data_IF_234179604306
#
_entry.id   IF_234179604306
#
_cell.length_a   1.000
_cell.length_b   1.000
_cell.length_c   1.000
_cell.angle_alpha   90.00
_cell.angle_beta   90.00
_cell.angle_gamma   90.00
#
_symmetry.space_group_name_H-M   'P 1'
#
loop_
_entity.id
_entity.type
_entity.pdbx_description
1 polymer ?
#
# COMPACT_ATOMS: atom_id res chain seq x y z
N UNK A 1 -18.45 -19.51 25.46
CA UNK A 1 -19.01 -19.27 24.45
C UNK A 1 -19.22 -18.12 23.94
N UNK A 2 -20.39 -17.17 24.09
CA UNK A 2 -20.81 -16.11 23.29
C UNK A 2 -19.63 -14.91 23.28
N UNK A 3 -18.98 -15.05 24.65
CA UNK A 3 -18.01 -13.86 24.65
C UNK A 3 -16.99 -14.22 23.98
N UNK A 4 -16.15 -15.36 23.90
CA UNK A 4 -15.34 -16.52 23.47
C UNK A 4 -15.20 -15.43 21.50
N UNK A 5 -16.51 -15.96 21.15
CA UNK A 5 -17.15 -16.13 19.40
C UNK A 5 -16.54 -14.16 19.63
N UNK A 6 -17.47 -13.40 20.44
CA UNK A 6 -17.36 -12.02 20.32
C UNK A 6 -15.80 -11.69 20.27
N UNK A 7 -14.97 -12.24 21.16
CA UNK A 7 -13.30 -11.84 21.26
C UNK A 7 -12.52 -12.44 19.99
N UNK A 8 -12.80 -13.46 19.91
CA UNK A 8 -12.63 -14.30 18.67
C UNK A 8 -12.86 -13.24 17.32
N UNK A 9 -14.27 -12.65 17.08
CA UNK A 9 -14.43 -12.03 15.97
C UNK A 9 -13.76 -10.16 16.48
N UNK A 10 -13.55 -9.87 17.54
CA UNK A 10 -12.96 -8.35 17.56
C UNK A 10 -11.71 -7.88 16.29
N UNK A 11 -10.97 -8.63 16.02
CA UNK A 11 -9.67 -8.47 14.67
C UNK A 11 -10.82 -7.93 13.89
N UNK A 12 -11.30 -9.14 13.44
CA UNK A 12 -12.33 -8.32 12.07
C UNK A 12 -13.46 -7.51 11.97
N UNK A 13 -13.52 -7.12 13.37
CA UNK A 13 -14.31 -5.71 13.12
C UNK A 13 -13.35 -4.63 13.36
N UNK A 14 -12.07 -4.96 13.67
CA UNK A 14 -11.35 -3.56 13.96
C UNK A 14 -10.82 -3.64 12.41
N UNK A 15 -10.19 -4.52 11.77
CA UNK A 15 -9.78 -4.37 10.57
C UNK A 15 -11.18 -3.81 9.75
N UNK A 16 -12.10 -4.28 9.80
CA UNK A 16 -13.09 -4.00 8.82
C UNK A 16 -12.87 -1.95 9.11
N UNK A 17 -13.40 -1.77 10.34
CA UNK A 17 -13.18 -0.35 10.94
C UNK A 17 -11.94 0.27 10.47
N UNK A 18 -10.69 -0.19 10.28
CA UNK A 18 -9.43 0.59 10.17
C UNK A 18 -9.80 0.69 8.52
N UNK A 19 -9.67 -0.32 7.52
CA UNK A 19 -10.05 -0.35 5.96
C UNK A 19 -11.12 0.28 5.44
N UNK A 20 -12.22 0.84 6.40
CA UNK A 20 -13.26 1.98 5.95
C UNK A 20 -12.79 3.27 5.74
N UNK A 21 -13.07 3.79 4.73
CA UNK A 21 -12.38 5.40 4.30
C UNK A 21 -13.05 6.30 5.65
N UNK A 22 -14.24 5.77 5.59
CA UNK A 22 -15.45 6.33 6.68
C UNK A 22 -15.36 6.14 8.57
N UNK A 23 -14.34 5.92 8.82
CA UNK A 23 -13.91 5.98 9.98
C UNK A 23 -13.41 6.99 10.65
N UNK A 24 -14.02 7.22 11.86
CA UNK A 24 -13.82 9.01 12.57
C UNK A 24 -12.25 9.25 12.96
N UNK A 25 -11.81 9.31 11.83
CA UNK A 25 -10.55 10.24 11.76
C UNK A 25 -10.22 10.48 10.16
N UNK A 26 -10.62 9.83 9.32
CA UNK A 26 -10.21 9.61 7.97
C UNK A 26 -8.57 9.35 7.58
N UNK A 27 -8.00 8.88 8.50
CA UNK A 27 -6.83 8.08 8.23
C UNK A 27 -6.47 6.94 7.93
N UNK A 28 -7.35 6.25 7.67
CA UNK A 28 -7.20 4.75 7.21
C UNK A 28 -7.89 4.47 5.91
N UNK A 29 -7.55 3.14 5.55
CA UNK A 29 -8.53 2.72 4.19
C UNK A 29 -7.74 2.72 2.36
N UNK A 30 -6.68 3.09 2.90
CA UNK A 30 -5.78 3.19 1.69
C UNK A 30 -5.13 1.32 1.25
N UNK A 31 -4.98 1.46 -0.10
CA UNK A 31 -4.75 0.13 -0.24
C UNK A 31 -3.31 -0.23 -0.22
N UNK A 32 -2.48 0.29 0.41
CA UNK A 32 -1.26 -0.02 0.88
C UNK A 32 -1.51 -0.86 2.27
N UNK A 33 -2.70 -0.21 2.44
CA UNK A 33 -2.86 -1.03 4.29
C UNK A 33 -3.83 -1.95 4.35
N UNK A 34 -3.89 -2.74 3.58
CA UNK A 34 -5.00 -4.28 3.31
C UNK A 34 -4.23 -5.03 3.36
N UNK A 35 -2.63 -4.98 2.69
CA UNK A 35 -1.40 -6.35 2.89
C UNK A 35 -1.09 -6.01 4.29
N UNK A 36 -0.60 -5.38 4.79
CA UNK A 36 -0.52 -5.02 5.94
C UNK A 36 -1.52 -5.95 7.32
N UNK A 37 -2.55 -5.18 6.78
CA UNK A 37 -3.64 -5.85 7.90
C UNK A 37 -4.14 -7.42 7.52
N UNK A 38 -4.29 -7.98 6.12
CA UNK A 38 -4.20 -9.38 6.22
C UNK A 38 -3.35 -10.15 6.79
N UNK A 39 -2.07 -10.02 6.77
CA UNK A 39 -0.89 -10.62 7.50
C UNK A 39 -1.13 -10.49 8.60
N UNK A 40 -1.37 -9.44 9.14
CA UNK A 40 -1.69 -9.35 10.89
C UNK A 40 -3.19 -10.46 11.12
N UNK A 41 -4.76 -9.95 10.56
CA UNK A 41 -5.34 -11.42 10.39
C UNK A 41 -4.97 -12.69 10.47
N UNK A 42 -4.16 -13.05 9.65
CA UNK A 42 -3.62 -14.14 9.59
C UNK A 42 -2.49 -14.84 10.90
N UNK A 43 -1.64 -13.96 11.35
CA UNK A 43 -1.27 -14.18 12.02
C UNK A 43 -2.23 -14.39 13.69
N UNK A 44 -3.20 -13.37 13.62
CA UNK A 44 -3.71 -13.63 14.95
C UNK A 44 -4.60 -15.19 15.08
N UNK A 45 -4.85 -15.17 14.00
CA UNK A 45 -5.95 -16.42 13.52
C UNK A 45 -5.23 -17.73 13.31
N UNK A 46 -3.57 -17.44 13.08
CA UNK A 46 -2.59 -18.63 13.36
C UNK A 46 -2.23 -19.11 15.28
N UNK A 47 -2.68 -18.01 15.72
CA UNK A 47 -2.16 -17.61 17.14
C UNK A 47 -4.23 -18.38 17.74
N UNK A 48 -4.79 -17.67 17.59
CA UNK A 48 -6.45 -18.58 17.70
C UNK A 48 -6.55 -20.00 17.67
N UNK A 49 -5.94 -20.63 16.45
CA UNK A 49 -6.15 -21.84 16.37
C UNK A 49 -5.17 -22.85 17.03
N UNK A 50 -4.06 -22.18 17.48
CA UNK A 50 -3.19 -23.08 17.91
C UNK A 50 -3.34 -22.85 19.72
N UNK A 51 -3.45 -21.57 20.28
CA UNK A 51 -4.34 -21.93 21.55
C UNK A 51 -5.89 -22.74 21.82
N UNK A 52 -6.55 -22.75 20.58
CA UNK A 52 -8.05 -23.33 21.23
C UNK A 52 -7.55 -24.80 21.12
N UNK A 53 -7.24 -24.91 19.61
CA UNK A 53 -6.70 -26.60 18.90
C UNK A 53 -8.43 -26.67 18.46
N UNK A 54 -8.10 -27.69 17.10
CA UNK A 54 -8.68 -28.13 16.17
C UNK A 54 -10.17 -28.53 16.47
N UNK A 55 -10.24 -29.84 17.84
CA UNK A 55 -11.34 -29.84 18.50
C UNK A 55 -11.86 -28.87 19.07
N UNK A 56 -11.85 -27.86 19.45
CA UNK A 56 -12.76 -26.81 19.46
C UNK A 56 -13.72 -26.24 18.46
N UNK A 57 -14.53 -25.89 18.75
CA UNK A 57 -15.26 -24.92 17.61
C UNK A 57 -14.87 -23.51 17.28
N UNK A 58 -14.29 -22.77 18.29
CA UNK A 58 -13.35 -21.76 18.36
C UNK A 58 -12.38 -21.55 16.83
N UNK A 59 -11.83 -22.76 17.52
CA UNK A 59 -10.23 -23.20 16.94
C UNK A 59 -10.47 -24.16 15.33
N UNK A 60 -11.79 -24.92 15.19
CA UNK A 60 -11.57 -25.02 13.71
C UNK A 60 -12.74 -24.07 12.90
N UNK A 61 -13.05 -23.14 13.45
CA UNK A 61 -14.04 -21.94 12.55
C UNK A 61 -12.33 -21.06 12.20
N UNK A 62 -11.94 -20.57 13.61
CA UNK A 62 -10.27 -20.27 13.03
C UNK A 62 -9.65 -21.03 11.86
N UNK A 63 -9.39 -21.82 12.30
CA UNK A 63 -8.99 -22.80 10.37
C UNK A 63 -9.57 -22.65 9.63
N UNK A 64 -10.50 -22.71 9.33
CA UNK A 64 -11.35 -22.40 8.15
C UNK A 64 -11.02 -20.89 8.09
N UNK A 65 -11.47 -20.05 8.97
CA UNK A 65 -11.19 -18.50 8.18
C UNK A 65 -9.63 -18.20 7.86
N UNK A 66 -8.73 -18.41 8.45
CA UNK A 66 -7.24 -18.59 8.05
C UNK A 66 -7.09 -18.92 6.90
N UNK A 67 -7.78 -20.16 6.31
CA UNK A 67 -7.85 -20.53 4.90
C UNK A 67 -8.38 -20.36 4.10
N UNK A 68 -9.56 -19.21 4.26
CA UNK A 68 -10.09 -18.15 3.97
C UNK A 68 -9.46 -16.95 2.81
N UNK A 69 -8.69 -16.28 4.22
CA UNK A 69 -7.90 -15.35 4.34
C UNK A 69 -6.33 -15.59 3.38
N UNK A 70 -6.43 -16.50 3.67
CA UNK A 70 -5.04 -17.20 2.56
C UNK A 70 -5.02 -17.34 1.15
N UNK A 71 -6.31 -17.99 1.12
CA UNK A 71 -6.92 -17.91 -0.73
C UNK A 71 -6.87 -16.48 -1.16
N UNK A 72 -7.43 -15.37 -0.47
CA UNK A 72 -7.53 -14.44 -0.77
C UNK A 72 -6.14 -13.33 -0.99
N UNK A 73 -5.27 -13.95 0.02
CA UNK A 73 -3.84 -13.14 -0.20
C UNK A 73 -3.09 -13.92 -1.25
N UNK A 74 -3.43 -15.02 -1.81
CA UNK A 74 -2.39 -15.42 -3.08
C UNK A 74 -3.03 -14.76 -3.84
N UNK A 75 -4.28 -14.46 -4.10
CA UNK A 75 -4.83 -13.76 -5.40
C UNK A 75 -4.21 -12.09 -5.32
N UNK A 76 -3.98 -11.72 -4.10
CA UNK A 76 -3.42 -10.42 -4.05
C UNK A 76 -2.32 -9.88 -5.06
N UNK A 77 -0.95 -11.54 -5.03
CA UNK A 77 -0.22 -11.53 -6.15
C UNK A 77 0.05 -11.22 -7.07
N UNK A 78 -1.40 -11.95 -7.33
CA UNK A 78 -1.65 -11.24 -9.30
C UNK A 78 -1.54 -10.14 -9.35
N UNK A 79 -1.91 -9.21 -8.24
CA UNK A 79 -2.27 -8.01 -8.84
C UNK A 79 -1.17 -6.81 -8.38
N UNK A 80 -0.41 -5.78 -9.10
CA UNK A 80 1.04 -5.40 -8.58
C UNK A 80 0.44 -4.27 -8.23
N UNK A 81 -1.07 -3.63 -8.40
CA UNK A 81 -1.14 -2.42 -7.89
C UNK A 81 -1.05 -2.44 -6.07
N UNK A 82 -0.89 -3.34 -5.64
CA UNK A 82 -0.72 -3.91 -3.88
C UNK A 82 0.50 -3.42 -3.55
N UNK A 83 1.46 -3.99 -4.44
CA UNK A 83 2.64 -4.20 -4.77
C UNK A 83 3.21 -2.61 -4.47
N UNK A 84 2.55 -1.82 -5.49
CA UNK A 84 2.97 -0.67 -5.87
C UNK A 84 2.41 0.50 -4.66
N UNK A 85 0.87 0.20 -4.36
CA UNK A 85 0.58 0.94 -3.33
C UNK A 85 1.51 1.46 -2.19
N UNK A 86 2.61 -0.02 -1.77
CA UNK A 86 2.83 0.01 -0.68
C UNK A 86 4.34 0.63 -1.00
N UNK A 87 5.10 0.54 -2.03
CA UNK A 87 6.50 1.15 -2.80
C UNK A 87 6.35 2.59 -3.12
N UNK A 88 5.55 2.95 -3.43
CA UNK A 88 4.56 4.50 -3.53
C UNK A 88 4.74 5.32 -2.48
N UNK A 89 4.03 4.49 -1.51
CA UNK A 89 4.27 5.18 0.29
C UNK A 89 5.86 5.45 0.47
N UNK A 90 5.85 7.19 0.54
CA UNK A 90 7.05 7.69 0.96
C UNK A 90 7.72 6.66 2.58
N UNK A 91 6.94 6.28 3.27
CA UNK A 91 7.07 6.01 4.37
C UNK A 91 7.63 4.25 4.52
N UNK A 92 6.75 3.54 3.42
CA UNK A 92 6.93 2.25 3.29
C UNK A 92 7.50 1.80 2.11
N UNK A 93 8.44 2.34 1.75
CA UNK A 93 9.49 1.34 0.63
C UNK A 93 9.42 -0.07 0.35
N UNK A 94 10.02 -0.09 -0.19
CA UNK A 94 10.66 -1.70 -0.42
C UNK A 94 11.20 -2.08 0.55
N UNK A 95 12.07 -1.30 1.85
CA UNK A 95 12.62 -2.03 3.52
C UNK A 95 11.18 -2.12 4.19
N UNK A 96 9.56 -2.06 3.48
CA UNK A 96 8.58 -2.78 4.31
C UNK A 96 8.15 -4.88 3.77
N UNK A 97 9.11 -4.80 2.63
CA UNK A 97 9.27 -6.26 2.06
C UNK A 97 10.31 -6.99 2.55
N UNK A 98 11.37 -6.02 2.34
CA UNK A 98 12.66 -6.63 3.24
C UNK A 98 12.89 -7.36 4.50
N UNK A 99 11.42 -6.58 5.32
CA UNK A 99 11.71 -6.97 6.90
C UNK A 99 10.67 -7.61 6.81
N UNK A 100 9.52 -7.97 6.43
CA UNK A 100 8.24 -9.04 6.10
C UNK A 100 8.29 -10.22 5.46
N UNK A 101 9.07 -9.97 4.17
CA UNK A 101 9.25 -11.39 3.56
C UNK A 101 10.76 -11.40 3.43
N UNK A 102 11.65 -11.48 4.10
CA UNK A 102 13.18 -11.95 4.74
C UNK A 102 13.42 -13.29 3.80
N UNK A 103 12.90 -14.29 4.10
CA UNK A 103 12.70 -15.92 3.90
C UNK A 103 12.21 -15.90 2.17
N UNK A 104 11.56 -14.92 1.50
CA UNK A 104 10.93 -15.32 0.50
C UNK A 104 11.51 -14.22 -0.78
N UNK A 105 12.70 -14.38 -0.68
CA UNK A 105 13.70 -13.45 -1.68
C UNK A 105 12.90 -14.21 -3.28
N UNK A 106 13.08 -14.63 -3.83
CA UNK A 106 12.43 -15.57 -5.03
C UNK A 106 11.16 -14.03 -5.29
N UNK A 107 10.29 -14.15 -4.25
CA UNK A 107 8.66 -13.47 -4.50
C UNK A 107 9.61 -11.73 -4.44
N UNK A 108 10.27 -11.27 -3.93
CA UNK A 108 10.40 -9.86 -4.03
C UNK A 108 10.94 -9.66 -4.81
N UNK A 109 11.64 -10.61 -5.78
CA UNK A 109 12.45 -9.97 -7.02
C UNK A 109 11.55 -10.37 -8.53
N UNK A 110 10.25 -11.21 -8.10
CA UNK A 110 9.20 -11.05 -9.03
C UNK A 110 8.64 -9.80 -8.99
N UNK A 111 8.38 -9.40 -7.43
CA UNK A 111 7.36 -8.16 -7.69
C UNK A 111 8.01 -6.76 -7.91
N UNK A 112 9.51 -6.53 -8.03
CA UNK A 112 10.44 -5.68 -8.84
C UNK A 112 10.48 -5.68 -10.20
N UNK A 113 9.79 -6.80 -10.63
CA UNK A 113 9.79 -7.19 -12.22
C UNK A 113 8.26 -6.63 -12.80
N UNK A 114 7.49 -7.18 -11.22
CA UNK A 114 6.25 -6.64 -12.13
C UNK A 114 6.01 -5.03 -11.61
N UNK A 115 6.31 -4.28 -10.99
CA UNK A 115 6.35 -3.35 -10.40
C UNK A 115 7.18 -2.27 -11.50
N UNK A 116 8.33 -2.53 -11.81
CA UNK A 116 8.95 -2.27 -12.98
C UNK A 116 7.64 -2.24 -14.29
N UNK A 117 7.48 -3.31 -15.15
CA UNK A 117 6.03 -3.63 -15.89
C UNK A 117 5.28 -2.72 -15.33
N UNK A 118 4.76 -2.23 -14.62
CA UNK A 118 3.77 -1.21 -13.79
C UNK A 118 3.90 0.15 -14.45
N UNK A 119 4.99 0.20 -14.11
CA UNK A 119 5.94 1.87 -14.22
C UNK A 119 5.89 2.01 -15.43
N UNK A 120 6.53 1.08 -16.50
CA UNK A 120 6.73 1.53 -17.94
C UNK A 120 5.48 1.62 -18.69
N UNK A 121 4.49 0.51 -18.16
CA UNK A 121 2.94 1.24 -19.07
C UNK A 121 2.67 2.05 -18.75
N UNK A 122 2.79 2.95 -17.49
CA UNK A 122 1.97 4.07 -16.61
C UNK A 122 2.88 5.43 -17.53
N UNK A 123 4.40 5.15 -17.62
CA UNK A 123 5.20 6.14 -18.42
C UNK A 123 4.77 6.55 -19.68
N UNK A 124 4.48 5.43 -20.55
CA UNK A 124 3.90 5.06 -21.87
C UNK A 124 2.93 5.77 -22.18
N UNK A 125 1.94 5.35 -21.54
CA UNK A 125 0.32 6.33 -21.60
C UNK A 125 0.47 7.74 -21.30
N UNK A 126 1.64 8.13 -19.84
CA UNK A 126 1.62 9.50 -19.95
C UNK A 126 2.19 10.39 -21.40
N UNK A 127 3.40 9.62 -21.75
CA UNK A 127 3.91 9.95 -23.45
C UNK A 127 2.55 10.39 -23.89
N UNK A 128 2.01 9.64 -24.60
CA UNK A 128 0.41 9.92 -24.94
C UNK A 128 -0.38 10.98 -24.78
N UNK A 129 -0.33 10.67 -23.99
CA UNK A 129 -1.96 11.95 -23.28
C UNK A 129 -1.23 13.11 -23.28
N UNK A 130 0.27 13.56 -23.02
CA UNK A 130 1.00 14.76 -23.04
C UNK A 130 1.38 15.45 -24.44
N UNK A 131 1.44 14.45 -25.49
CA UNK A 131 1.01 14.66 -27.19
C UNK A 131 -0.43 14.82 -27.77
N UNK A 132 -1.41 14.13 -26.77
CA UNK A 132 -2.82 14.14 -26.89
C UNK A 132 -3.53 15.91 -26.46
N UNK A 133 -2.67 16.49 -25.28
CA UNK A 133 -3.14 17.30 -24.86
C UNK A 133 -2.58 18.74 -25.27
N UNK A 134 -1.43 18.72 -26.03
CA UNK A 134 -0.57 19.94 -26.84
C UNK A 134 -2.02 20.07 -27.69
N UNK A 135 -2.38 19.07 -28.62
CA UNK A 135 -3.61 19.30 -29.90
C UNK A 135 -4.86 20.41 -29.52
N UNK A 136 -5.04 20.71 -28.10
CA UNK A 136 -6.04 21.47 -27.48
C UNK A 136 -5.72 22.99 -27.47
N UNK A 137 -6.36 23.98 -28.13
CA UNK A 137 -6.58 25.20 -27.96
C UNK A 137 -6.32 25.88 -26.15
N UNK A 138 -5.32 26.33 -25.68
CA UNK A 138 -5.35 26.43 -24.48
C UNK A 138 -6.32 27.56 -24.50
N UNK A 139 -7.39 27.55 -23.33
CA UNK A 139 -8.34 28.61 -22.08
C UNK A 139 -7.18 29.19 -21.43
N UNK A 140 -7.31 30.72 -21.68
CA UNK A 140 -7.07 31.84 -20.76
C UNK A 140 -7.25 31.67 -19.29
N UNK A 141 -6.73 31.34 -18.37
CA UNK A 141 -7.23 31.62 -16.97
C UNK A 141 -5.71 32.45 -16.28
N UNK A 142 -5.84 33.60 -15.91
CA UNK A 142 -5.18 34.69 -15.04
C UNK A 142 -5.44 34.57 -13.44
N UNK A 143 -4.02 33.73 -13.17
CA UNK A 143 -3.96 33.72 -11.68
C UNK A 143 -3.32 35.31 -10.93
N UNK A 144 -3.58 36.17 -10.06
CA UNK A 144 -3.04 37.04 -9.86
C UNK A 144 -2.02 36.07 -8.68
N UNK A 145 -0.96 37.66 -8.69
CA UNK A 145 0.47 37.14 -7.98
C UNK A 145 0.16 36.53 -6.25
N UNK A 146 0.90 35.63 -5.93
CA UNK A 146 0.71 35.32 -4.91
C UNK A 146 0.78 34.10 -4.58
N UNK A 147 1.96 33.86 -4.18
CA UNK A 147 2.58 32.62 -3.27
C UNK A 147 2.23 31.19 -3.28
N UNK A 148 1.44 30.40 -3.71
CA UNK A 148 1.50 28.95 -3.75
C UNK A 148 2.11 28.42 -5.39
N UNK A 149 2.32 29.27 -6.42
CA UNK A 149 3.21 28.80 -7.24
C UNK A 149 4.53 29.03 -7.17
N UNK A 150 4.88 29.43 -6.22
CA UNK A 150 6.56 29.41 -5.64
C UNK A 150 7.07 28.65 -4.94
N UNK A 151 5.55 27.88 -4.53
CA UNK A 151 5.75 26.76 -3.43
C UNK A 151 6.08 25.56 -4.39
N UNK A 152 5.67 25.48 -5.15
CA UNK A 152 5.33 24.27 -5.82
C UNK A 152 6.78 23.95 -7.00
N UNK A 153 7.16 24.93 -7.43
CA UNK A 153 8.63 25.52 -8.32
C UNK A 153 9.82 24.93 -7.35
N UNK A 154 9.62 24.89 -6.36
CA UNK A 154 11.11 24.13 -5.31
C UNK A 154 11.13 22.80 -5.59
N UNK A 155 10.23 21.95 -6.16
CA UNK A 155 9.83 20.71 -6.66
C UNK A 155 10.74 20.43 -7.37
N UNK A 156 10.97 21.77 -8.35
CA UNK A 156 11.71 21.51 -9.91
C UNK A 156 12.47 21.52 -10.39
N UNK A 157 13.67 20.68 -10.02
CA UNK A 157 14.99 21.16 -10.71
C UNK A 157 14.94 19.86 -12.16
N UNK A 158 15.42 21.03 -13.29
CA UNK A 158 15.58 20.67 -14.17
C UNK A 158 17.09 20.05 -14.48
N UNK A 159 16.93 19.58 -15.59
CA UNK A 159 18.27 18.79 -15.46
C UNK A 159 18.06 17.71 -16.63
N UNK A 160 18.01 17.61 -17.88
CA UNK A 160 18.82 17.32 -19.37
C UNK A 160 17.26 15.81 -19.26
N UNK A 161 16.54 15.52 -20.40
CA UNK A 161 15.31 14.64 -20.43
C UNK A 161 15.97 13.27 -21.02
N UNK A 162 17.11 13.27 -21.44
CA UNK A 162 17.86 12.36 -22.07
C UNK A 162 19.08 11.43 -21.56
N UNK A 163 19.34 11.53 -20.08
CA UNK A 163 19.80 10.74 -19.53
C UNK A 163 19.23 10.72 -18.21
N UNK A 164 18.69 11.20 -17.39
CA UNK A 164 17.91 11.27 -16.47
C UNK A 164 17.46 9.87 -15.74
N UNK A 165 17.93 9.44 -14.97
CA UNK A 165 17.81 8.31 -13.97
C UNK A 165 15.68 8.50 -13.66
N UNK A 166 15.25 7.35 -14.58
CA UNK A 166 14.05 7.23 -14.19
C UNK A 166 12.89 7.85 -12.83
N UNK A 167 12.31 8.40 -13.19
CA UNK A 167 11.56 9.32 -11.67
C UNK A 167 11.04 8.75 -10.59
N UNK A 168 10.74 7.14 -11.32
CA UNK A 168 10.84 5.98 -9.98
C UNK A 168 11.68 5.48 -9.44
N UNK A 169 13.26 5.08 -10.30
CA UNK A 169 14.31 5.08 -9.64
C UNK A 169 14.97 6.24 -8.77
N UNK A 170 14.59 7.44 -9.27
CA UNK A 170 14.95 8.64 -7.99
C UNK A 170 14.12 8.60 -6.66
N UNK A 171 13.11 8.36 -6.85
CA UNK A 171 12.38 8.11 -5.90
C UNK A 171 12.34 6.78 -4.87
N UNK A 172 13.06 5.73 -5.31
CA UNK A 172 13.67 4.84 -4.25
C UNK A 172 14.74 4.55 -4.05
N UNK A 173 15.73 5.81 -4.33
CA UNK A 173 17.24 5.58 -3.56
C UNK A 173 16.63 6.96 -2.70
N UNK A 174 15.97 7.20 -2.79
CA UNK A 174 15.44 8.37 -1.48
C UNK A 174 15.18 7.36 -0.43
N UNK A 175 15.92 8.17 1.39
CA UNK A 175 14.93 7.76 2.44
C UNK A 175 13.77 7.40 2.50
N UNK A 176 13.39 6.48 3.03
CA UNK A 176 12.13 6.37 3.72
C UNK A 176 11.66 7.31 4.98
N UNK A 177 11.06 7.80 4.86
CA UNK A 177 10.20 8.95 5.55
C UNK A 177 10.39 7.86 7.20
N UNK A 178 11.03 8.98 8.08
CA UNK A 178 10.83 8.59 9.45
C UNK A 178 9.46 8.89 10.00
N UNK A 179 8.38 8.14 10.05
CA UNK A 179 7.23 8.43 10.80
C UNK A 179 7.69 8.74 12.13
N UNK A 180 7.65 9.75 12.42
CA UNK A 180 7.32 10.57 13.87
C UNK A 180 6.22 9.76 14.20
N UNK A 181 6.34 8.72 15.74
CA UNK A 181 5.21 8.60 15.93
C UNK A 181 4.44 9.93 16.88
N UNK A 182 2.99 10.12 16.06
CA UNK A 182 2.51 11.94 16.80
C UNK A 182 1.68 11.31 17.06
N UNK A 183 1.73 10.94 18.50
CA UNK A 183 0.66 10.96 19.27
C UNK A 183 -0.25 9.94 19.51
N UNK A 184 -0.15 8.92 19.98
CA UNK A 184 -1.34 7.89 20.63
C UNK A 184 -1.87 8.86 21.49
N UNK A 185 -3.42 9.71 20.94
CA UNK A 185 -4.18 10.76 21.87
C UNK A 185 -4.97 9.77 22.35
N UNK A 186 -4.49 9.26 23.80
CA UNK A 186 -5.36 8.84 24.92
C UNK A 186 -6.97 9.06 24.77
#
# INVERSE_FOLDING_TARGET
MLQELCDALQPFNEATNFLQSNNKGARYGFLWECLPMIEWLLLTLETLKEEKGIRDRIGLSANNAWNKIKKYYEVTDLSPYYVAAIVLNPTHKWRYFDIHWKNNKYWISEAKKQMKALWSRYKIQHKHAVDEEELLPAAKFSPKKGLFKSFLACGQSTGNEDEAADEYMAYCQLPALKLTPQNLIT
#
